data_IF_505186787238
#
_entry.id   IF_505186787238
#
_cell.length_a   1.000
_cell.length_b   1.000
_cell.length_c   1.000
_cell.angle_alpha   90.00
_cell.angle_beta   90.00
_cell.angle_gamma   90.00
#
_symmetry.space_group_name_H-M   'P 1'
#
loop_
_entity.id
_entity.type
_entity.pdbx_description
1 polymer ?
#
# COMPACT_ATOMS: atom_id res chain seq x y z
N UNK A 1 -18.65 6.07 1.05
CA UNK A 1 -16.94 6.66 0.69
C UNK A 1 -16.79 7.97 -0.18
N UNK A 2 -16.21 7.40 -1.85
CA UNK A 2 -16.32 8.33 -2.72
C UNK A 2 -17.29 9.87 -2.95
N UNK A 3 -19.17 9.01 -2.79
CA UNK A 3 -19.61 9.86 -2.28
C UNK A 3 -19.63 10.95 -1.26
N UNK A 4 -19.53 9.97 -0.21
CA UNK A 4 -19.59 10.59 1.39
C UNK A 4 -18.28 11.69 1.50
N UNK A 5 -16.82 11.73 0.87
CA UNK A 5 -16.51 12.52 0.39
C UNK A 5 -16.82 13.91 -0.50
N UNK A 6 -17.31 13.80 -1.38
CA UNK A 6 -18.27 14.58 -1.87
C UNK A 6 -19.65 15.43 -1.39
N UNK A 7 -19.85 15.09 -0.39
CA UNK A 7 -21.10 15.49 0.56
C UNK A 7 -20.42 16.12 1.19
N UNK A 8 -19.10 15.90 1.88
CA UNK A 8 -18.72 16.37 2.82
C UNK A 8 -17.84 18.03 2.25
N UNK A 9 -17.98 18.21 0.70
CA UNK A 9 -17.22 19.66 0.69
C UNK A 9 -15.91 19.74 0.96
N UNK A 10 -15.08 19.09 1.21
CA UNK A 10 -13.63 18.98 1.71
C UNK A 10 -12.67 19.36 0.69
N UNK A 11 -11.46 20.11 0.85
CA UNK A 11 -10.59 20.32 0.26
C UNK A 11 -9.40 19.09 0.44
N UNK A 12 -9.72 18.13 1.35
CA UNK A 12 -8.37 17.22 1.59
C UNK A 12 -9.25 15.85 1.31
N UNK A 13 -9.04 15.47 -0.11
CA UNK A 13 -9.10 13.91 -0.82
C UNK A 13 -8.44 12.95 -1.20
N UNK A 14 -8.89 11.69 -1.10
CA UNK A 14 -7.86 10.81 -1.08
C UNK A 14 -7.55 10.60 -2.45
N UNK A 15 -6.10 10.53 -2.76
CA UNK A 15 -4.77 10.92 -3.41
C UNK A 15 -5.28 9.87 -4.86
N UNK A 16 -4.55 9.98 -6.02
CA UNK A 16 -5.39 9.72 -7.00
C UNK A 16 -4.25 8.76 -7.31
N UNK A 17 -4.99 7.34 -7.24
CA UNK A 17 -3.59 6.57 -7.41
C UNK A 17 -4.03 6.05 -8.70
N UNK A 18 -3.96 6.70 -9.74
CA UNK A 18 -3.80 6.56 -11.13
C UNK A 18 -3.08 5.64 -11.72
N UNK A 19 -3.38 4.96 -13.22
CA UNK A 19 -1.79 4.03 -13.17
C UNK A 19 -1.35 4.67 -14.32
N UNK A 20 0.15 4.39 -14.56
CA UNK A 20 1.08 5.13 -15.14
C UNK A 20 0.29 5.64 -16.33
N UNK A 21 -0.67 5.37 -17.27
CA UNK A 21 -1.18 6.17 -18.75
C UNK A 21 -1.53 7.00 -18.22
N UNK A 22 -2.78 6.67 -17.31
CA UNK A 22 -3.53 7.78 -16.96
C UNK A 22 -2.98 9.22 -16.35
N UNK A 23 -1.89 8.72 -15.27
CA UNK A 23 -1.04 9.48 -14.68
C UNK A 23 -0.27 10.50 -15.49
N UNK A 24 0.35 9.82 -16.81
CA UNK A 24 0.75 10.70 -17.23
C UNK A 24 -0.27 11.84 -18.29
N UNK A 25 -1.60 11.63 -18.52
CA UNK A 25 -1.99 12.07 -18.93
C UNK A 25 -3.19 13.30 -18.02
N UNK A 26 -3.25 13.00 -16.64
CA UNK A 26 -3.23 13.82 -15.43
C UNK A 26 -1.97 14.89 -14.73
N UNK A 27 -1.10 15.26 -15.81
CA UNK A 27 0.17 15.62 -14.98
C UNK A 27 -0.13 16.69 -14.55
N UNK A 28 -0.55 17.89 -15.66
CA UNK A 28 -0.99 19.10 -15.37
C UNK A 28 -1.96 19.87 -15.09
N UNK A 29 -2.70 18.74 -14.63
CA UNK A 29 -4.17 18.66 -14.26
C UNK A 29 -3.65 19.12 -12.36
N UNK A 30 -4.68 20.27 -12.02
CA UNK A 30 -5.32 19.87 -10.77
C UNK A 30 -6.05 19.57 -10.11
N UNK A 31 -5.90 18.39 -9.81
CA UNK A 31 -7.13 17.59 -9.29
C UNK A 31 -7.87 18.10 -8.15
N UNK A 32 -7.08 18.73 -7.19
CA UNK A 32 -7.41 19.04 -5.87
C UNK A 32 -8.46 20.22 -6.04
N UNK A 33 -8.06 21.29 -6.68
CA UNK A 33 -8.90 22.43 -7.59
C UNK A 33 -10.31 22.03 -8.36
N UNK A 34 -10.33 20.53 -8.81
CA UNK A 34 -11.24 20.10 -9.74
C UNK A 34 -12.49 19.21 -8.98
N UNK A 35 -11.80 18.49 -7.96
CA UNK A 35 -12.79 17.70 -7.07
C UNK A 35 -13.65 18.53 -6.24
N UNK A 36 -12.69 19.89 -5.35
CA UNK A 36 -13.62 20.28 -4.82
C UNK A 36 -14.70 21.26 -5.82
N UNK A 37 -14.94 21.05 -6.63
CA UNK A 37 -16.25 21.73 -7.76
C UNK A 37 -17.05 20.56 -7.54
N UNK A 38 -18.35 20.47 -7.29
CA UNK A 38 -18.88 19.27 -7.41
C UNK A 38 -18.86 18.68 -8.80
N UNK A 39 -18.78 17.53 -8.70
CA UNK A 39 -18.97 16.27 -9.96
C UNK A 39 -19.98 16.70 -11.17
N UNK A 40 -20.68 17.65 -11.21
CA UNK A 40 -21.38 18.12 -12.32
C UNK A 40 -20.77 18.97 -13.29
N UNK A 41 -19.26 19.90 -12.53
CA UNK A 41 -18.98 21.13 -13.76
C UNK A 41 -17.88 20.19 -13.86
N UNK A 42 -17.43 18.83 -13.99
CA UNK A 42 -15.43 18.48 -14.41
C UNK A 42 -15.96 18.41 -15.48
N UNK A 43 -16.84 18.67 -16.41
CA UNK A 43 -16.97 18.11 -17.85
C UNK A 43 -15.98 19.82 -18.43
N UNK A 44 -16.14 20.85 -17.64
CA UNK A 44 -16.50 21.99 -18.35
C UNK A 44 -14.91 22.48 -18.51
N UNK A 45 -14.14 21.54 -17.57
CA UNK A 45 -12.50 22.27 -17.11
C UNK A 45 -11.63 21.08 -17.52
N UNK A 46 -12.29 20.02 -17.94
CA UNK A 46 -11.33 18.66 -18.16
C UNK A 46 -11.42 18.58 -19.48
N UNK A 47 -10.23 18.28 -20.74
CA UNK A 47 -10.33 17.78 -21.91
C UNK A 47 -11.51 16.28 -21.68
N UNK A 48 -12.05 15.51 -23.02
CA UNK A 48 -12.54 14.31 -22.99
C UNK A 48 -11.34 13.25 -22.45
N UNK A 49 -9.98 13.33 -23.10
CA UNK A 49 -9.11 12.18 -22.67
C UNK A 49 -9.16 12.66 -20.99
N UNK A 50 -8.37 13.47 -20.46
CA UNK A 50 -8.69 14.05 -19.18
C UNK A 50 -9.72 12.98 -18.45
N UNK A 51 -10.76 13.61 -18.62
CA UNK A 51 -11.90 12.79 -17.96
C UNK A 51 -12.28 11.88 -18.33
N UNK A 52 -11.90 11.13 -19.17
CA UNK A 52 -11.40 9.87 -19.23
C UNK A 52 -10.45 8.67 -18.26
N UNK A 53 -9.15 9.73 -18.18
CA UNK A 53 -8.17 9.15 -17.74
C UNK A 53 -8.52 9.43 -16.27
N UNK A 54 -9.38 10.21 -15.87
CA UNK A 54 -9.90 10.81 -14.42
C UNK A 54 -10.62 9.47 -14.25
N UNK A 55 -12.22 9.32 -14.46
CA UNK A 55 -13.30 9.08 -14.38
C UNK A 55 -12.57 6.98 -14.84
N UNK A 56 -11.59 6.51 -14.99
CA UNK A 56 -10.72 5.01 -15.22
C UNK A 56 -10.12 5.36 -14.01
N UNK A 57 -9.52 6.32 -13.80
CA UNK A 57 -8.25 6.25 -12.52
C UNK A 57 -9.48 6.00 -11.00
N UNK A 58 -9.34 4.84 -10.15
CA UNK A 58 -9.50 4.84 -9.31
C UNK A 58 -8.75 5.54 -8.06
N UNK A 59 -8.92 6.07 -7.19
CA UNK A 59 -9.06 6.42 -6.00
C UNK A 59 -9.20 5.91 -4.78
N UNK A 60 -8.46 5.15 -3.74
CA UNK A 60 -9.52 4.63 -2.66
C UNK A 60 -8.19 3.69 -2.01
N UNK A 61 -8.50 3.46 -0.39
CA UNK A 61 -7.83 2.52 0.04
C UNK A 61 -8.10 1.07 0.11
N UNK A 62 -9.13 0.99 -1.43
CA UNK A 62 -8.98 -0.43 -1.55
C UNK A 62 -8.14 -0.39 -2.97
N UNK A 63 -7.97 0.43 -3.35
CA UNK A 63 -7.22 0.25 -4.71
C UNK A 63 -5.64 0.47 -4.30
N UNK A 64 -5.23 1.49 -3.19
CA UNK A 64 -3.75 1.17 -2.66
C UNK A 64 -3.21 -0.11 -1.70
N UNK A 65 -4.51 -0.68 -1.06
CA UNK A 65 -4.25 -2.13 -0.83
C UNK A 65 -4.17 -3.27 -1.69
N UNK A 66 -4.92 -3.18 -3.07
CA UNK A 66 -4.80 -4.13 -4.30
C UNK A 66 -3.30 -3.57 -5.33
N UNK A 67 -2.72 -2.30 -5.06
CA UNK A 67 -1.43 -1.73 -5.36
C UNK A 67 -0.47 -2.86 -4.41
N UNK A 68 -1.02 -2.75 -3.20
CA UNK A 68 0.52 -3.52 -1.98
C UNK A 68 0.17 -4.37 -2.53
N UNK A 69 -0.46 -5.41 -2.71
CA UNK A 69 -0.72 -6.75 -2.60
C UNK A 69 -0.17 -7.21 -3.95
N UNK A 70 -0.23 -6.44 -4.74
CA UNK A 70 0.74 -6.46 -6.27
C UNK A 70 2.16 -6.30 -6.21
N UNK A 71 2.29 -5.65 -5.29
CA UNK A 71 3.82 -5.77 -4.67
C UNK A 71 4.33 -6.56 -3.24
N UNK A 72 3.74 -6.82 -2.27
CA UNK A 72 4.13 -7.66 -1.66
C UNK A 72 3.80 -8.80 -1.63
N UNK A 73 2.65 -9.48 -2.37
CA UNK A 73 1.96 -10.64 -3.14
C UNK A 73 1.95 -11.20 -4.21
N UNK A 74 2.56 -10.62 -4.99
CA UNK A 74 2.12 -10.83 -6.36
C UNK A 74 2.06 -11.91 -6.94
N UNK A 75 0.77 -12.13 -7.53
CA UNK A 75 0.28 -14.06 -8.40
C UNK A 75 1.51 -14.62 -9.22
N UNK A 76 2.08 -13.74 -9.87
CA UNK A 76 3.61 -14.43 -10.41
C UNK A 76 4.40 -13.93 -9.46
N UNK A 77 5.15 -14.95 -8.57
CA UNK A 77 6.21 -14.80 -7.73
C UNK A 77 7.79 -14.47 -8.61
N UNK A 78 8.02 -14.19 -9.65
CA UNK A 78 8.76 -13.05 -9.71
C UNK A 78 9.26 -11.98 -9.97
N UNK A 79 7.74 -10.91 -10.47
CA UNK A 79 7.63 -9.78 -10.19
C UNK A 79 7.10 -9.00 -9.58
N UNK A 80 6.77 -9.97 -8.03
CA UNK A 80 6.43 -9.35 -6.69
C UNK A 80 8.15 -9.24 -5.68
N UNK A 81 7.82 -8.19 -4.60
CA UNK A 81 8.95 -8.50 -4.05
C UNK A 81 8.83 -9.01 -2.35
N UNK A 82 7.60 -10.13 -2.74
CA UNK A 82 7.34 -10.96 -1.91
C UNK A 82 8.28 -11.56 -0.94
N UNK A 83 9.43 -12.26 -0.88
CA UNK A 83 10.72 -12.61 -0.58
C UNK A 83 11.47 -11.88 0.30
N UNK A 84 11.43 -10.66 -0.21
CA UNK A 84 12.61 -9.57 0.32
C UNK A 84 11.88 -8.76 1.52
N UNK A 85 10.35 -8.93 1.11
CA UNK A 85 9.74 -8.74 2.17
C UNK A 85 9.34 -9.16 3.17
N UNK A 86 8.91 -10.67 3.35
CA UNK A 86 9.08 -11.54 4.32
C UNK A 86 10.27 -11.59 5.16
N UNK A 87 11.61 -11.62 4.25
CA UNK A 87 12.43 -11.31 5.00
C UNK A 87 13.19 -10.06 5.56
N UNK A 88 13.02 -9.31 5.45
CA UNK A 88 12.72 -7.58 5.79
C UNK A 88 12.02 -7.64 7.20
N UNK A 89 10.36 -8.01 7.49
CA UNK A 89 9.25 -8.21 8.21
C UNK A 89 9.61 -8.85 9.85
N UNK A 90 10.27 -10.31 8.88
CA UNK A 90 11.10 -11.26 9.91
C UNK A 90 12.27 -11.00 10.42
N UNK A 91 13.42 -10.00 9.90
CA UNK A 91 14.03 -9.89 11.03
C UNK A 91 14.47 -8.65 11.29
N UNK A 92 13.96 -7.55 11.21
CA UNK A 92 13.82 -6.03 11.44
C UNK A 92 12.45 -5.88 12.39
N UNK A 93 11.06 -6.33 11.74
CA UNK A 93 10.29 -6.31 12.97
C UNK A 93 10.09 -7.26 13.94
N UNK A 94 10.08 -8.97 13.78
CA UNK A 94 10.20 -9.70 14.84
C UNK A 94 8.80 -10.44 14.20
N UNK A 95 8.34 -10.35 13.50
CA UNK A 95 7.23 -11.31 12.99
C UNK A 95 7.02 -11.18 11.25
N UNK A 96 6.47 -12.36 10.71
CA UNK A 96 6.68 -12.92 9.32
C UNK A 96 5.14 -12.97 8.87
N UNK A 97 4.52 -12.11 8.46
CA UNK A 97 2.91 -12.55 7.74
C UNK A 97 3.27 -12.53 6.38
N UNK A 98 2.67 -13.02 5.57
CA UNK A 98 2.38 -12.99 4.16
C UNK A 98 1.65 -11.97 3.69
N UNK A 99 1.68 -11.10 3.21
CA UNK A 99 0.70 -9.80 2.81
C UNK A 99 -0.28 -10.51 2.63
N UNK A 100 -1.83 -10.31 2.43
CA UNK A 100 -3.15 -10.68 2.06
C UNK A 100 -3.08 -10.34 0.77
N UNK A 101 -4.13 -11.16 0.30
CA UNK A 101 -3.60 -12.04 -1.21
C UNK A 101 -5.27 -11.47 -1.42
N UNK A 102 -4.89 -9.88 -1.98
CA UNK A 102 -5.77 -8.81 -2.56
C UNK A 102 -5.89 -8.88 -4.48
N UNK A 103 -5.19 -10.03 -4.81
CA UNK A 103 -4.46 -10.65 -6.27
C UNK A 103 -5.50 -11.80 -6.51
N UNK A 104 -5.90 -12.64 -5.77
CA UNK A 104 -7.45 -13.34 -6.08
C UNK A 104 -8.22 -12.76 -5.36
N UNK A 105 -9.82 -13.24 -6.13
CA UNK A 105 -10.84 -12.92 -5.67
C UNK A 105 -11.62 -13.24 -4.38
N UNK A 106 -11.05 -13.65 -3.22
CA UNK A 106 -11.07 -13.99 -1.66
C UNK A 106 -12.00 -12.82 -1.00
N UNK A 107 -12.91 -13.09 -0.62
CA UNK A 107 -13.84 -12.74 0.50
C UNK A 107 -12.95 -11.97 1.55
N UNK A 108 -12.96 -10.46 1.62
CA UNK A 108 -12.11 -9.70 3.10
C UNK A 108 -10.77 -9.66 2.55
N UNK A 109 -10.10 -9.82 1.57
CA UNK A 109 -8.61 -9.74 1.38
C UNK A 109 -8.04 -8.31 0.99
N UNK A 110 -8.73 -7.54 1.06
CA UNK A 110 -8.94 -5.75 0.41
C UNK A 110 -9.20 -5.12 1.72
N UNK A 111 -9.87 -5.65 2.96
CA UNK A 111 -9.86 -4.92 4.17
C UNK A 111 -8.64 -6.19 5.14
N UNK A 112 -7.98 -7.12 5.32
CA UNK A 112 -6.88 -7.67 5.61
C UNK A 112 -5.92 -6.81 5.40
N UNK A 113 -5.97 -6.94 4.05
CA UNK A 113 -4.95 -5.74 3.41
C UNK A 113 -4.67 -4.55 4.39
N UNK A 114 -5.81 -3.38 4.13
CA UNK A 114 -5.97 -2.58 5.14
C UNK A 114 -5.67 -2.49 6.58
N UNK A 115 -6.23 -3.83 7.24
CA UNK A 115 -5.52 -3.98 8.43
C UNK A 115 -4.02 -4.09 9.15
N UNK A 116 -3.61 -4.97 8.03
CA UNK A 116 -2.29 -4.68 7.50
C UNK A 116 -1.14 -3.55 7.44
N UNK A 117 -1.40 -2.58 6.55
CA UNK A 117 -1.11 -1.81 5.89
C UNK A 117 -0.85 -0.70 7.58
N UNK A 118 -2.01 -0.71 7.76
CA UNK A 118 -2.30 0.52 8.93
C UNK A 118 -1.12 -0.12 10.60
N UNK A 119 -1.37 -1.40 10.64
CA UNK A 119 -0.54 -1.64 11.70
C UNK A 119 0.80 -1.45 11.77
N UNK A 120 1.36 -1.81 10.24
CA UNK A 120 2.81 -1.67 9.87
C UNK A 120 2.93 -0.71 9.04
N UNK A 121 2.28 0.57 9.24
CA UNK A 121 2.32 1.79 7.96
C UNK A 121 4.04 2.22 7.96
N UNK A 122 4.59 2.07 9.47
CA UNK A 122 5.75 2.43 9.66
C UNK A 122 7.49 1.80 8.59
N UNK A 123 7.14 0.68 9.14
CA UNK A 123 8.06 -0.66 8.60
C UNK A 123 7.71 -0.73 7.39
N UNK A 124 6.34 -0.55 6.50
CA UNK A 124 5.93 -0.13 5.12
C UNK A 124 6.68 1.09 4.42
N UNK A 125 6.58 1.77 4.68
CA UNK A 125 7.60 3.03 4.72
C UNK A 125 8.92 3.08 4.38
N UNK A 126 9.74 2.46 5.39
CA UNK A 126 10.77 1.98 5.46
C UNK A 126 11.46 1.28 4.56
N UNK A 127 10.49 0.06 4.46
CA UNK A 127 10.93 -0.97 3.39
C UNK A 127 10.97 -0.16 2.13
N UNK A 128 9.78 0.56 1.40
CA UNK A 128 9.83 0.97 0.66
C UNK A 128 11.00 1.99 -0.19
N UNK A 129 11.32 2.79 1.24
CA UNK A 129 12.56 3.79 1.39
C UNK A 129 13.40 2.95 0.84
N UNK A 130 13.90 1.39 1.54
CA UNK A 130 15.37 0.63 1.26
C UNK A 130 15.29 0.03 -0.18
N UNK A 131 14.14 -0.32 -1.13
CA UNK A 131 13.77 -0.84 -1.96
C UNK A 131 14.24 0.27 -2.78
N UNK A 132 13.62 1.57 -2.42
CA UNK A 132 14.04 2.45 -3.81
C UNK A 132 15.54 2.53 -3.65
N UNK A 133 16.39 3.31 -2.69
CA UNK A 133 17.59 2.90 -2.23
C UNK A 133 18.45 1.93 -3.04
N UNK A 134 17.88 0.76 -2.60
CA UNK A 134 19.07 -0.50 -3.44
C UNK A 134 18.68 -0.89 -5.34
N UNK A 135 18.18 0.01 -5.84
CA UNK A 135 18.26 -0.22 -7.22
C UNK A 135 19.28 1.17 -7.75
N UNK A 136 19.67 0.21 -9.16
CA UNK A 136 21.16 0.64 -9.56
C UNK A 136 20.70 2.35 -10.16
N UNK A 137 19.50 2.48 -9.97
CA UNK A 137 18.90 4.23 -10.68
C UNK A 137 17.79 4.12 -9.21
N UNK A 138 18.55 5.14 -7.61
CA UNK A 138 17.70 4.79 -6.55
C UNK A 138 16.45 5.60 -7.40
N UNK A 139 15.36 5.70 -6.94
CA UNK A 139 14.00 6.36 -7.39
C UNK A 139 12.27 4.96 -7.16
N UNK A 140 11.69 5.60 -6.77
CA UNK A 140 10.44 4.28 -7.03
C UNK A 140 10.04 4.23 -8.24
N UNK A 141 9.65 3.05 -8.48
CA UNK A 141 8.80 2.67 -9.36
C UNK A 141 7.62 3.41 -9.36
N UNK A 142 6.64 3.82 -10.26
CA UNK A 142 5.18 4.03 -10.21
C UNK A 142 4.05 3.63 -9.05
N UNK A 143 4.55 2.26 -9.02
CA UNK A 143 3.62 1.29 -7.93
C UNK A 143 3.82 2.03 -6.62
N UNK A 144 5.16 1.71 -6.59
CA UNK A 144 5.90 1.91 -4.89
C UNK A 144 5.53 3.21 -4.63
N UNK A 145 5.74 4.18 -5.78
CA UNK A 145 5.09 5.63 -5.58
C UNK A 145 4.15 5.83 -5.10
N UNK A 146 3.16 5.12 -5.78
CA UNK A 146 1.83 5.47 -5.57
C UNK A 146 1.06 4.73 -4.03
N UNK A 147 2.14 3.66 -3.50
CA UNK A 147 1.90 3.53 -2.27
C UNK A 147 2.44 4.02 -1.17
N UNK A 148 3.71 4.91 -1.55
CA UNK A 148 4.32 5.50 -0.59
C UNK A 148 3.45 6.85 -0.27
N UNK A 149 2.67 7.55 -1.48
CA UNK A 149 2.04 8.49 -1.55
C UNK A 149 0.60 8.19 -0.37
N UNK A 150 0.18 6.96 -1.31
CA UNK A 150 -1.37 6.36 0.04
C UNK A 150 -0.93 6.23 0.88
N UNK A 151 0.11 6.17 1.82
CA UNK A 151 0.21 5.36 2.61
C UNK A 151 0.44 7.22 3.96
N UNK A 152 0.79 7.88 3.07
CA UNK A 152 1.15 9.60 4.04
C UNK A 152 -0.26 9.80 3.62
N UNK A 153 -0.86 9.75 3.12
CA UNK A 153 -2.50 10.51 2.79
C UNK A 153 -3.08 10.23 3.66
N UNK A 154 -4.06 11.78 4.70
CA UNK A 154 -4.49 11.29 5.98
C UNK A 154 -6.11 10.66 5.13
N UNK A 155 -7.07 11.61 3.94
CA UNK A 155 -7.82 10.62 3.56
C UNK A 155 -7.83 9.65 3.48
N UNK A 156 -6.86 8.66 2.73
CA UNK A 156 -6.86 7.35 2.27
C UNK A 156 -6.37 6.68 3.24
N UNK A 157 -5.59 7.18 4.17
CA UNK A 157 -5.94 6.49 5.49
C UNK A 157 -7.21 6.09 6.36
N UNK A 158 -7.65 7.39 6.25
CA UNK A 158 -8.92 7.18 6.85
C UNK A 158 -9.88 5.94 6.39
N UNK A 159 -9.90 5.80 5.09
CA UNK A 159 -10.30 4.88 3.79
C UNK A 159 -9.90 3.35 4.75
N UNK A 160 -8.92 3.34 5.10
CA UNK A 160 -8.41 2.08 5.15
C UNK A 160 -8.99 1.95 6.58
N UNK A 161 -8.92 2.74 7.16
CA UNK A 161 -9.43 2.75 8.78
C UNK A 161 -11.12 2.38 8.68
N UNK A 162 -11.75 2.36 8.00
CA UNK A 162 -12.94 2.10 7.54
C UNK A 162 -13.31 0.76 7.14
N UNK A 163 -12.08 0.36 6.15
CA UNK A 163 -12.06 -1.28 5.69
C UNK A 163 -11.66 -1.76 6.86
N UNK A 164 -10.91 -1.41 8.15
CA UNK A 164 -10.26 -2.59 9.00
C UNK A 164 -11.55 -2.56 10.21
N UNK A 165 -11.72 -1.39 10.63
CA UNK A 165 -13.22 -1.56 11.61
C UNK A 165 -14.15 -2.52 11.37
N UNK A 166 -14.47 -2.62 9.50
CA UNK A 166 -15.74 -3.15 8.74
C UNK A 166 -15.40 -4.71 8.99
N UNK A 167 -13.92 -5.36 8.89
CA UNK A 167 -13.01 -6.43 8.53
C UNK A 167 -13.69 -6.95 9.91
N UNK A 168 -13.33 -6.44 11.40
CA UNK A 168 -13.24 -6.63 12.28
C UNK A 168 -14.52 -6.71 13.73
N UNK A 169 -15.34 -6.14 13.55
CA UNK A 169 -16.80 -5.85 13.07
C UNK A 169 -17.59 -6.27 12.52
N UNK A 170 -18.00 -6.98 11.48
CA UNK A 170 -18.69 -7.38 10.57
C UNK A 170 -18.32 -8.66 10.25
N UNK A 171 -17.15 -8.74 9.37
CA UNK A 171 -16.75 -9.63 8.00
C UNK A 171 -16.21 -11.02 8.86
N UNK A 172 -15.23 -10.90 9.38
CA UNK A 172 -14.53 -11.85 10.19
C UNK A 172 -15.37 -12.30 11.27
N UNK A 173 -16.65 -12.14 11.91
CA UNK A 173 -17.59 -12.82 12.96
C UNK A 173 -18.54 -13.66 12.08
N UNK A 174 -18.57 -13.17 10.73
CA UNK A 174 -19.80 -13.71 9.45
C UNK A 174 -19.19 -14.66 9.21
N UNK A 175 -17.92 -14.37 8.55
CA UNK A 175 -17.12 -15.67 8.12
C UNK A 175 -16.76 -17.00 9.05
N UNK A 176 -16.79 -16.25 10.45
CA UNK A 176 -16.57 -17.88 11.11
C UNK A 176 -17.78 -18.64 10.95
N UNK A 177 -19.13 -18.23 11.04
CA UNK A 177 -20.00 -18.48 10.84
C UNK A 177 -20.96 -19.26 9.99
N UNK A 178 -20.15 -18.57 8.68
CA UNK A 178 -20.20 -18.51 7.04
C UNK A 178 -19.34 -19.59 6.56
N UNK A 179 -18.22 -20.06 7.40
CA UNK A 179 -17.17 -21.27 6.76
C UNK A 179 -17.70 -22.34 7.31
N UNK A 180 -18.17 -22.28 8.78
CA UNK A 180 -18.66 -23.68 9.14
C UNK A 180 -19.19 -24.57 8.42
N UNK A 181 -19.05 -25.82 8.33
CA UNK A 181 -19.78 -27.06 7.23
C UNK A 181 -21.15 -27.11 7.84
N UNK A 182 -21.83 -26.18 7.34
CA UNK A 182 -23.21 -26.17 7.10
C UNK A 182 -23.86 -25.63 5.83
N UNK A 183 -25.51 -26.11 5.60
CA UNK A 183 -26.36 -25.79 4.73
C UNK A 183 -25.78 -24.10 4.30
N UNK A 184 -25.42 -23.99 3.45
CA UNK A 184 -25.73 -22.44 3.01
C UNK A 184 -26.65 -21.56 2.61
N UNK A 185 -28.30 -22.65 2.30
CA UNK A 185 -29.67 -22.16 2.75
C UNK A 185 -30.01 -21.35 4.04
N UNK A 186 -29.46 -22.38 4.92
CA UNK A 186 -29.72 -21.81 6.36
C UNK A 186 -29.48 -20.63 6.63
N UNK A 187 -28.62 -20.12 5.88
CA UNK A 187 -27.76 -18.81 6.18
C UNK A 187 -28.67 -17.36 6.72
N UNK A 188 -30.09 -17.81 6.31
CA UNK A 188 -31.30 -16.62 6.14
C UNK A 188 -31.48 -16.12 7.13
N UNK A 189 -31.27 -16.25 8.17
CA UNK A 189 -31.91 -15.92 9.33
C UNK A 189 -30.83 -15.34 10.22
N UNK A 190 -29.49 -15.85 9.76
CA UNK A 190 -28.10 -15.14 10.30
C UNK A 190 -27.79 -13.91 9.33
N UNK A 191 -28.40 -13.25 8.31
CA UNK A 191 -28.38 -12.59 7.01
C UNK A 191 -29.00 -10.94 7.91
N UNK A 192 -30.44 -11.97 8.57
CA UNK A 192 -31.28 -10.89 8.71
C UNK A 192 -30.79 -9.94 10.00
N UNK A 193 -30.12 -11.49 10.87
CA UNK A 193 -29.33 -10.34 12.00
C UNK A 193 -28.37 -9.66 11.62
N UNK A 194 -27.37 -10.23 10.85
CA UNK A 194 -26.22 -9.09 9.84
C UNK A 194 -26.46 -7.87 9.64
N UNK A 195 -27.54 -7.54 8.73
CA UNK A 195 -28.52 -6.29 8.48
C UNK A 195 -28.83 -5.33 9.49
N UNK A 196 -29.33 -5.97 11.06
CA UNK A 196 -29.45 -5.32 11.62
C UNK A 196 -28.48 -4.68 11.96
N UNK A 197 -27.55 -5.63 12.74
CA UNK A 197 -26.20 -5.71 13.03
C UNK A 197 -25.53 -4.33 12.62
N UNK A 198 -25.36 -4.19 11.35
CA UNK A 198 -24.84 -3.23 10.43
C UNK A 198 -25.90 -2.23 10.58
N UNK A 199 -27.18 -1.50 10.47
CA UNK A 199 -27.83 -0.38 11.13
C UNK A 199 -27.57 0.06 12.43
N UNK A 200 -27.35 -0.98 13.06
CA UNK A 200 -26.69 -0.07 14.42
C UNK A 200 -25.69 0.08 14.83
N UNK A 201 -24.27 -0.35 14.00
CA UNK A 201 -23.05 0.12 13.95
C UNK A 201 -23.40 1.86 13.22
N UNK A 202 -23.96 2.10 12.08
CA UNK A 202 -24.82 3.52 11.62
C UNK A 202 -25.09 4.10 11.96
N UNK A 203 -26.07 3.54 12.80
CA UNK A 203 -26.92 4.22 13.75
C UNK A 203 -25.90 5.13 15.27
N UNK A 204 -25.16 3.79 15.51
CA UNK A 204 -24.12 4.28 16.92
C UNK A 204 -23.00 3.89 16.69
N UNK A 205 -22.10 4.93 15.43
CA UNK A 205 -20.44 4.28 15.33
C UNK A 205 -19.36 4.73 16.60
N UNK A 206 -20.06 5.58 17.73
CA UNK A 206 -18.72 5.28 18.69
C UNK A 206 -18.92 4.22 19.33
N UNK A 207 -19.72 3.22 19.13
CA UNK A 207 -19.50 1.50 19.20
C UNK A 207 -17.96 1.14 18.87
N UNK A 208 -17.51 1.59 17.61
CA UNK A 208 -16.45 0.97 17.06
C UNK A 208 -15.27 2.49 17.36
N UNK A 209 -15.83 3.86 17.33
CA UNK A 209 -14.71 4.28 17.85
C UNK A 209 -14.11 5.14 19.24
N UNK A 210 -14.99 4.65 20.26
CA UNK A 210 -14.21 4.68 21.55
C UNK A 210 -13.21 4.31 21.94
N UNK A 211 -12.33 4.82 22.99
CA UNK A 211 -10.68 4.46 22.61
C UNK A 211 -10.48 3.68 23.70
N UNK A 212 -12.20 2.55 24.43
CA UNK A 212 -12.52 1.90 24.99
C UNK A 212 -13.35 0.86 24.46
N UNK A 213 -13.29 0.66 23.13
CA UNK A 213 -14.10 -0.19 22.03
C UNK A 213 -14.68 -1.20 22.80
N UNK A 214 -16.09 -1.00 23.19
CA UNK A 214 -16.81 -2.54 23.61
C UNK A 214 -16.77 -3.37 22.34
N UNK A 215 -16.33 -4.81 22.75
CA UNK A 215 -15.93 -5.70 21.27
C UNK A 215 -17.58 -6.48 21.34
N UNK A 216 -17.88 -6.66 22.45
CA UNK A 216 -18.61 -7.54 22.82
C UNK A 216 -20.34 -6.80 22.23
N UNK A 217 -19.93 -5.45 21.95
CA UNK A 217 -21.01 -4.64 21.43
C UNK A 217 -21.17 -4.68 19.62
N UNK A 218 -19.91 -3.93 20.00
CA UNK A 218 -19.26 -3.74 18.19
C UNK A 218 -18.89 -5.16 17.09
N UNK A 219 -18.46 -5.94 17.79
CA UNK A 219 -18.34 -7.27 16.87
C UNK A 219 -19.74 -7.89 16.80
N UNK A 220 -19.83 -8.52 15.97
CA UNK A 220 -21.28 -9.41 15.17
C UNK A 220 -21.81 -10.63 16.17
N UNK A 221 -20.83 -11.20 16.17
CA UNK A 221 -20.60 -12.39 17.07
C UNK A 221 -20.50 -12.37 18.78
N UNK A 222 -20.12 -10.44 18.90
CA UNK A 222 -20.12 -10.12 20.39
C UNK A 222 -18.41 -10.88 20.99
N UNK A 223 -17.37 -11.44 20.15
CA UNK A 223 -16.04 -11.94 20.25
C UNK A 223 -14.86 -11.14 20.28
N UNK A 224 -13.72 -11.58 20.60
CA UNK A 224 -12.87 -10.71 20.54
C UNK A 224 -12.45 -10.49 19.35
N UNK A 225 -11.69 -8.95 18.66
CA UNK A 225 -11.46 -8.58 17.59
C UNK A 225 -10.30 -10.07 16.91
N UNK A 226 -10.60 -9.97 15.93
CA UNK A 226 -9.61 -11.42 15.41
C UNK A 226 -8.05 -10.52 15.33
N UNK A 227 -8.06 -9.19 15.20
CA UNK A 227 -6.67 -8.68 15.26
C UNK A 227 -6.99 -7.28 15.48
N UNK A 228 -7.17 -7.22 17.65
CA UNK A 228 -7.18 -6.07 18.45
C UNK A 228 -5.99 -5.35 18.02
N UNK A 229 -4.80 -5.32 17.49
CA UNK A 229 -3.64 -4.76 17.37
C UNK A 229 -3.77 -3.55 16.14
N UNK A 230 -4.75 -4.52 14.91
CA UNK A 230 -5.10 -3.52 13.93
C UNK A 230 -6.20 -1.78 14.36
N UNK A 231 -7.76 -2.43 15.83
CA UNK A 231 -8.33 -1.99 15.83
C UNK A 231 -7.58 -0.96 17.08
N UNK A 232 -6.59 -0.96 17.49
CA UNK A 232 -5.90 -0.57 18.81
C UNK A 232 -4.94 0.60 17.37
N UNK A 233 -4.25 0.45 16.42
CA UNK A 233 -3.59 1.04 15.26
C UNK A 233 -4.66 2.62 14.78
N UNK A 234 -6.09 1.60 14.45
CA UNK A 234 -7.30 2.95 14.16
C UNK A 234 -7.27 3.53 15.37
N UNK A 235 -7.61 3.39 16.05
CA UNK A 235 -8.04 4.31 17.44
C UNK A 235 -7.03 5.22 18.21
N UNK A 236 -5.68 5.12 17.88
CA UNK A 236 -4.27 5.59 18.18
C UNK A 236 -4.29 6.44 16.84
N UNK A 237 -4.76 6.42 15.63
CA UNK A 237 -4.77 7.38 14.38
C UNK A 237 -6.45 8.29 14.39
N UNK A 238 -7.44 7.69 14.92
CA UNK A 238 -8.39 8.63 14.85
C UNK A 238 -8.79 9.83 15.21
N UNK A 239 -7.83 10.72 16.48
CA UNK A 239 -7.84 11.58 16.74
C UNK A 239 -6.62 12.72 15.78
N UNK A 240 -6.33 12.11 14.49
CA UNK A 240 -6.05 12.56 13.35
C UNK A 240 -6.60 12.49 12.29
N UNK A 241 -7.39 12.12 12.05
CA UNK A 241 -8.67 11.25 10.99
C UNK A 241 -10.14 12.44 11.21
N UNK A 242 -10.07 13.41 11.02
CA UNK A 242 -11.15 14.38 11.05
C UNK A 242 -12.55 13.33 10.60
N UNK A 243 -12.63 12.98 9.42
CA UNK A 243 -13.65 13.02 8.57
C UNK A 243 -13.91 10.97 9.08
N UNK A 244 -12.80 10.58 10.11
CA UNK A 244 -13.15 8.97 10.33
C UNK A 244 -14.65 8.58 10.38
N UNK A 245 -14.92 9.03 11.36
CA UNK A 245 -16.78 8.88 11.78
C UNK A 245 -17.79 9.06 10.27
N UNK A 246 -17.89 9.61 9.96
CA UNK A 246 -18.26 10.30 8.05
C UNK A 246 -17.99 9.18 7.42
N UNK A 247 -16.90 8.87 7.83
CA UNK A 247 -16.51 7.99 5.91
C UNK A 247 -16.85 6.33 6.67
N UNK A 248 -16.77 6.29 7.76
CA UNK A 248 -17.30 4.45 8.44
C UNK A 248 -18.67 4.83 8.33
N UNK A 249 -19.31 5.94 9.21
CA UNK A 249 -21.37 5.87 8.42
C UNK A 249 -21.30 5.28 7.08
N UNK A 250 -20.63 6.21 6.07
CA UNK A 250 -21.27 6.21 4.81
C UNK A 250 -20.25 5.30 3.56
N UNK A 251 -19.67 4.49 4.56
CA UNK A 251 -18.56 2.96 3.92
C UNK A 251 -19.71 1.68 4.36
N UNK A 252 -20.39 1.60 6.08
CA UNK A 252 -21.34 1.33 6.21
C UNK A 252 -22.63 0.85 6.13
N UNK A 253 -22.85 1.88 5.79
CA UNK A 253 -24.09 2.73 4.21
C UNK A 253 -24.13 1.74 3.31
N UNK A 254 -23.05 1.79 2.69
CA UNK A 254 -23.17 1.16 1.58
C UNK A 254 -23.07 -0.04 1.11
N UNK A 255 -21.76 -0.44 2.63
CA UNK A 255 -22.61 -2.36 2.55
C UNK A 255 -23.34 -2.56 2.91
N UNK A 256 -24.18 -2.21 4.23
CA UNK A 256 -25.73 -2.54 3.92
C UNK A 256 -26.49 -2.90 2.57
N UNK A 257 -26.59 -1.56 2.26
CA UNK A 257 -27.29 -1.97 0.37
C UNK A 257 -26.88 -2.72 -0.16
N UNK A 258 -25.44 -3.19 -0.03
CA UNK A 258 -24.79 -4.38 -0.97
C UNK A 258 -24.93 -5.66 -0.03
N UNK A 259 -25.31 -5.46 1.01
CA UNK A 259 -25.70 -6.78 1.94
C UNK A 259 -27.45 -7.34 1.64
N UNK A 260 -28.28 -6.34 1.68
CA UNK A 260 -29.87 -6.57 1.33
C UNK A 260 -29.79 -6.88 -0.10
N UNK A 261 -28.57 -6.67 -0.88
CA UNK A 261 -28.97 -7.20 -2.32
C UNK A 261 -28.43 -8.56 -2.43
N UNK A 262 -27.50 -8.74 -1.39
CA UNK A 262 -27.22 -10.52 -1.59
C UNK A 262 -27.99 -11.03 -0.71
N UNK A 263 -28.73 -10.74 0.17
CA UNK A 263 -29.87 -11.76 1.07
C UNK A 263 -31.37 -11.76 0.16
N UNK A 264 -31.43 -11.31 -0.81
CA UNK A 264 -32.91 -10.95 -1.21
C UNK A 264 -33.30 -12.36 -1.19
N UNK A 265 -32.38 -13.67 -1.99
CA UNK A 265 -33.01 -14.93 -1.98
C UNK A 265 -33.67 -15.59 -0.70
N UNK A 266 -33.17 -14.77 0.60
CA UNK A 266 -33.22 -14.99 1.87
C UNK A 266 -34.20 -15.17 2.64
N UNK A 267 -35.29 -13.80 1.59
CA UNK A 267 -35.96 -13.21 2.18
C UNK A 267 -37.40 -13.42 2.94
N UNK A 268 -37.90 -12.92 4.16
CA UNK A 268 -39.24 -13.14 4.37
C UNK A 268 -40.40 -13.70 3.22
N UNK A 269 -40.76 -15.07 3.13
CA UNK A 269 -41.17 -15.41 2.25
C UNK A 269 -40.84 -15.91 0.85
N UNK A 270 -39.61 -15.73 1.26
CA UNK A 270 -39.03 -16.23 -0.17
C UNK A 270 -38.50 -17.75 -0.32
N UNK A 271 -38.59 -18.38 -1.45
CA UNK A 271 -38.42 -19.66 -1.86
C UNK A 271 -37.68 -20.58 -0.57
N UNK A 272 -36.53 -20.23 -0.53
CA UNK A 272 -35.29 -20.64 0.44
C UNK A 272 -35.94 -20.95 2.00
N UNK A 273 -36.74 -19.91 2.31
CA UNK A 273 -37.43 -19.36 3.93
C UNK A 273 -38.60 -20.43 3.70
N UNK A 274 -39.17 -20.55 2.55
CA UNK A 274 -40.62 -21.24 2.81
C UNK A 274 -40.33 -22.82 2.47
N UNK A 275 -39.37 -22.82 2.29
CA UNK A 275 -39.08 -24.72 2.00
C UNK A 275 -38.82 -25.09 3.21
N UNK A 276 -39.61 -26.80 3.02
CA UNK A 276 -39.33 -27.44 4.25
C UNK A 276 -37.70 -27.95 4.73
N UNK A 277 -37.25 -28.36 5.85
CA UNK A 277 -36.16 -29.42 6.27
C UNK A 277 -35.64 -30.10 5.15
N UNK A 278 -36.65 -30.95 4.96
CA UNK A 278 -36.33 -32.04 4.17
C UNK A 278 -35.72 -31.54 2.36
N UNK A 279 -36.61 -30.50 2.07
CA UNK A 279 -36.11 -29.61 1.07
C UNK A 279 -34.79 -29.20 1.13
N UNK A 280 -34.47 -28.86 1.95
CA UNK A 280 -33.34 -28.05 2.59
C UNK A 280 -32.15 -28.71 2.38
N UNK A 281 -32.13 -29.83 3.19
CA UNK A 281 -31.61 -31.02 2.96
C UNK A 281 -31.16 -31.77 1.82
N UNK A 282 -31.66 -32.20 1.13
CA UNK A 282 -31.67 -32.26 -0.15
C UNK A 282 -30.94 -31.56 -1.37
N UNK A 283 -31.30 -30.42 -0.90
CA UNK A 283 -30.45 -29.30 -1.44
C UNK A 283 -29.64 -29.14 -1.61
N UNK A 284 -28.45 -29.55 -0.59
CA UNK A 284 -27.62 -29.17 0.34
C UNK A 284 -26.50 -28.31 -0.65
N UNK A 285 -26.03 -27.58 -0.21
CA UNK A 285 -25.32 -26.70 -0.90
C UNK A 285 -24.30 -25.94 0.53
N UNK A 286 -23.09 -26.12 -0.06
CA UNK A 286 -21.79 -25.79 0.89
C UNK A 286 -22.12 -23.79 0.85
N UNK A 287 -21.86 -23.61 2.19
CA UNK A 287 -21.80 -22.08 2.63
C UNK A 287 -20.71 -21.37 1.83
N UNK A 288 -19.69 -22.17 1.42
CA UNK A 288 -18.93 -21.42 0.98
C UNK A 288 -18.07 -21.93 -0.41
N UNK A 289 -17.81 -21.44 -1.66
CA UNK A 289 -17.12 -22.14 -2.65
C UNK A 289 -15.66 -23.19 -2.37
N UNK A 290 -15.51 -22.73 -0.87
CA UNK A 290 -14.09 -23.53 -0.91
C UNK A 290 -13.77 -24.72 -1.08
N UNK A 291 -15.04 -25.57 -1.19
CA UNK A 291 -14.81 -27.12 -0.72
C UNK A 291 -15.06 -27.63 -2.16
N UNK A 292 -15.24 -26.73 -3.24
CA UNK A 292 -15.19 -27.32 -4.51
C UNK A 292 -13.38 -26.90 -4.91
N UNK A 293 -12.82 -26.68 -4.20
CA UNK A 293 -11.12 -26.37 -4.60
C UNK A 293 -10.42 -27.36 -3.67
N UNK A 294 -10.00 -28.53 -4.63
CA UNK A 294 -9.32 -29.98 -4.69
C UNK A 294 -8.32 -30.11 -3.50
N UNK A 295 -6.82 -31.16 -3.58
CA UNK A 295 -5.93 -30.23 -2.66
C UNK A 295 -5.10 -29.53 -2.80
N UNK A 296 -5.39 -28.82 -4.26
CA UNK A 296 -4.99 -27.34 -4.11
C UNK A 296 -5.68 -26.18 -2.99
N UNK A 297 -6.95 -26.83 -3.21
CA UNK A 297 -7.59 -25.59 -1.88
C UNK A 297 -7.49 -25.95 -0.44
N UNK A 298 -6.75 -27.56 -0.39
CA UNK A 298 -6.84 -27.65 1.24
C UNK A 298 -5.65 -27.02 1.18
N UNK A 299 -4.49 -26.90 0.53
CA UNK A 299 -3.35 -26.72 0.61
C UNK A 299 -2.97 -25.18 0.80
N UNK A 300 -3.77 -24.07 -0.04
CA UNK A 300 -4.18 -22.91 0.20
C UNK A 300 -4.57 -22.14 1.33
N UNK A 301 -5.83 -22.83 2.16
CA UNK A 301 -6.06 -22.64 3.19
C UNK A 301 -5.16 -23.20 4.57
N UNK A 302 -4.71 -24.30 4.24
CA UNK A 302 -3.73 -25.14 5.29
C UNK A 302 -2.11 -23.87 5.07
N UNK A 303 -2.01 -23.06 4.07
CA UNK A 303 -0.64 -22.18 4.02
C UNK A 303 -1.40 -20.90 4.82
N UNK A 304 -2.46 -20.43 4.61
CA UNK A 304 -2.91 -19.17 5.08
C UNK A 304 -2.47 -19.67 6.86
N UNK A 305 -3.09 -20.76 7.19
CA UNK A 305 -2.92 -20.72 9.14
C UNK A 305 -1.38 -20.76 9.22
N UNK A 306 -0.91 -21.09 8.45
CA UNK A 306 0.33 -21.18 8.28
C UNK A 306 1.54 -20.41 7.50
N UNK A 307 1.89 -19.64 7.21
CA UNK A 307 2.26 -18.55 6.19
C UNK A 307 3.79 -19.19 6.33
N UNK A 308 4.48 -19.16 7.17
CA UNK A 308 5.97 -20.12 7.39
C UNK A 308 5.88 -21.36 6.96
N UNK A 309 4.62 -22.24 6.80
CA UNK A 309 5.09 -23.03 6.79
C UNK A 309 5.36 -23.71 4.87
N UNK A 310 6.05 -25.14 4.65
CA UNK A 310 6.45 -24.84 3.55
C UNK A 310 6.16 -26.00 2.62
N UNK A 311 5.46 -26.20 1.23
CA UNK A 311 5.06 -27.32 0.48
C UNK A 311 5.29 -28.74 1.30
N UNK A 312 6.61 -28.99 1.20
CA UNK A 312 7.04 -29.93 2.33
C UNK A 312 6.57 -30.48 3.25
N UNK A 313 6.35 -29.55 4.15
CA UNK A 313 5.54 -29.39 5.59
C UNK A 313 3.92 -30.20 5.18
N UNK A 314 3.98 -29.31 4.28
CA UNK A 314 2.06 -29.66 3.43
C UNK A 314 1.83 -31.07 3.10
N UNK A 315 2.87 -31.01 2.43
CA UNK A 315 2.77 -33.03 1.77
C UNK A 315 2.99 -33.74 2.80
N UNK A 316 3.88 -33.65 3.66
CA UNK A 316 4.18 -34.16 4.72
C UNK A 316 3.37 -34.39 5.66
N UNK A 317 2.60 -33.62 6.29
CA UNK A 317 1.48 -33.72 7.26
C UNK A 317 0.49 -34.22 5.98
N UNK A 318 0.23 -34.15 4.93
CA UNK A 318 -1.29 -34.84 4.14
C UNK A 318 -0.79 -36.71 3.77
N UNK A 319 0.80 -36.62 3.48
CA UNK A 319 0.94 -38.19 3.56
C UNK A 319 0.54 -38.57 4.75
N UNK A 320 1.09 -38.65 6.03
CA UNK A 320 1.06 -39.20 7.28
C UNK A 320 -0.46 -39.43 7.77
N UNK A 321 -1.43 -38.17 7.50
CA UNK A 321 -2.93 -38.28 7.40
C UNK A 321 -3.69 -39.37 6.38
N UNK A 322 -3.08 -39.52 5.16
CA UNK A 322 -3.40 -40.54 4.06
C UNK A 322 -2.96 -41.45 4.27
N UNK A 323 -1.73 -42.33 4.84
CA UNK A 323 -1.28 -43.38 5.01
C UNK A 323 -1.58 -44.27 5.84
N UNK A 324 -1.90 -43.49 6.75
CA UNK A 324 -2.27 -43.59 8.44
C UNK A 324 -0.79 -43.60 9.10
N UNK A 325 -0.40 -42.64 8.94
CA UNK A 325 1.58 -42.55 9.37
C UNK A 325 1.57 -42.78 10.73
N UNK A 326 0.19 -42.14 11.66
CA UNK A 326 0.42 -41.85 12.93
C UNK A 326 -0.50 -43.31 13.96
N UNK A 327 -0.93 -44.26 13.29
CA UNK A 327 -1.70 -45.64 13.38
C UNK A 327 -0.45 -46.31 13.27
N UNK A 328 0.35 -46.59 12.06
CA UNK A 328 1.84 -47.47 11.96
C UNK A 328 2.56 -47.07 13.18
N UNK A 329 3.17 -45.50 13.86
CA UNK A 329 3.85 -45.07 14.23
C UNK A 329 3.29 -45.76 15.73
N UNK A 330 2.38 -45.34 15.82
CA UNK A 330 1.60 -45.81 17.65
C UNK A 330 1.39 -47.50 17.78
N UNK A 331 1.67 -48.19 16.25
CA UNK A 331 1.62 -49.25 16.25
C UNK A 331 2.73 -49.84 16.47
N UNK A 332 3.70 -49.83 15.38
CA UNK A 332 5.09 -49.92 15.32
C UNK A 332 6.08 -49.58 16.16
N UNK A 333 6.07 -48.47 16.52
CA UNK A 333 7.39 -47.29 17.76
C UNK A 333 6.79 -47.01 18.57
N UNK A 334 6.97 -48.26 19.28
CA UNK A 334 6.30 -48.28 20.44
C UNK A 334 7.67 -48.32 22.04
N UNK A 335 8.56 -48.07 21.67
CA UNK A 335 9.91 -48.11 22.65
C UNK A 335 10.36 -47.05 23.11
N UNK A 336 10.58 -46.64 24.22
CA UNK A 336 10.98 -44.82 24.39
C UNK A 336 12.67 -44.86 23.48
N UNK A 337 13.15 -45.61 22.89
CA UNK A 337 14.31 -45.15 21.75
C UNK A 337 14.06 -44.71 20.82
N UNK A 338 13.08 -44.86 20.14
CA UNK A 338 12.56 -45.17 19.01
C UNK A 338 12.33 -42.85 18.65
N UNK A 339 11.19 -42.61 19.40
CA UNK A 339 10.92 -41.00 19.47
C UNK A 339 12.18 -40.22 19.53
N UNK A 340 13.15 -41.00 20.62
CA UNK A 340 14.53 -39.98 21.23
C UNK A 340 15.01 -40.08 19.95
N UNK A 341 15.08 -41.03 19.05
CA UNK A 341 15.96 -41.22 17.79
C UNK A 341 15.64 -40.28 16.17
N UNK A 342 14.00 -40.37 16.28
CA UNK A 342 13.49 -39.91 15.44
C UNK A 342 13.39 -38.09 15.88
N UNK A 343 13.45 -37.46 17.19
CA UNK A 343 13.74 -36.28 17.29
C UNK A 343 15.20 -35.61 17.38
N UNK A 344 16.12 -36.58 17.39
CA UNK A 344 17.48 -36.17 17.08
C UNK A 344 17.50 -36.08 15.57
N UNK A 345 17.30 -37.23 14.83
CA UNK A 345 17.41 -36.80 13.22
C UNK A 345 16.58 -35.51 13.04
N UNK A 346 15.30 -35.38 13.43
CA UNK A 346 15.18 -34.06 12.92
C UNK A 346 15.14 -32.90 13.23
N UNK A 347 16.03 -32.95 14.93
CA UNK A 347 17.19 -31.91 15.44
C UNK A 347 18.32 -31.62 14.40
N UNK A 348 18.91 -33.01 13.83
CA UNK A 348 20.10 -32.93 12.74
C UNK A 348 19.92 -32.41 11.45
N UNK A 349 18.89 -32.42 11.44
CA UNK A 349 17.93 -31.67 9.56
C UNK A 349 17.77 -30.15 9.93
N UNK A 350 17.42 -29.91 11.38
CA UNK A 350 17.08 -28.55 11.28
C UNK A 350 18.06 -27.90 11.97
N UNK A 351 18.89 -28.58 13.35
CA UNK A 351 20.55 -27.77 13.21
C UNK A 351 21.20 -27.30 12.28
N UNK A 352 20.79 -27.15 10.77
CA UNK A 352 21.96 -26.62 10.36
C UNK A 352 21.88 -24.78 10.30
N UNK A 353 20.49 -24.90 10.32
CA UNK A 353 19.88 -23.22 10.99
C UNK A 353 20.48 -22.07 9.52
N UNK A 354 21.08 -22.68 8.39
CA UNK A 354 21.91 -21.90 7.02
C UNK A 354 20.88 -21.57 6.02
N UNK A 355 19.65 -21.77 6.16
CA UNK A 355 18.58 -21.10 5.32
C UNK A 355 17.91 -19.67 6.00
N UNK A 356 17.88 -19.28 7.83
CA UNK A 356 18.42 -18.62 8.56
C UNK A 356 19.50 -17.58 8.45
N UNK A 357 20.65 -18.14 8.57
CA UNK A 357 22.00 -16.98 8.59
C UNK A 357 22.00 -16.62 6.86
N UNK A 358 21.65 -17.09 5.94
CA UNK A 358 21.13 -16.66 4.73
C UNK A 358 20.77 -15.69 4.53
N UNK A 359 19.28 -16.11 4.89
CA UNK A 359 18.36 -14.45 5.10
C UNK A 359 18.42 -13.62 5.65
N UNK A 360 19.29 -13.46 6.83
CA UNK A 360 19.96 -12.49 7.51
C UNK A 360 21.09 -11.96 7.02
N UNK A 361 21.76 -12.77 5.92
CA UNK A 361 22.78 -11.76 5.77
C UNK A 361 22.58 -11.13 4.39
N UNK A 362 21.43 -11.54 3.56
CA UNK A 362 21.14 -11.03 2.95
C UNK A 362 19.72 -9.57 3.12
N UNK A 363 19.96 -9.27 4.23
CA UNK A 363 18.93 -8.47 4.61
C UNK A 363 19.82 -7.29 4.92
N UNK A 364 20.97 -7.66 5.88
CA UNK A 364 22.07 -6.80 5.98
C UNK A 364 22.46 -6.27 4.96
N UNK A 365 22.95 -7.16 3.99
CA UNK A 365 23.50 -6.29 2.69
C UNK A 365 22.29 -5.36 2.18
N UNK A 366 21.10 -6.22 1.86
CA UNK A 366 19.98 -4.47 1.44
C UNK A 366 20.32 -3.70 1.94
N UNK A 367 20.16 -3.53 3.92
CA UNK A 367 20.21 -2.21 4.42
C UNK A 367 21.10 -1.71 4.49
N UNK A 368 22.31 -2.32 4.21
CA UNK A 368 23.52 -1.81 4.13
C UNK A 368 24.06 -0.71 2.31
N UNK A 369 23.50 -1.49 1.83
CA UNK A 369 24.02 -0.90 0.13
C UNK A 369 22.85 0.43 0.46
N UNK A 370 21.48 0.17 0.50
CA UNK A 370 20.47 1.09 0.75
C UNK A 370 20.62 2.07 0.86
N UNK A 371 21.44 2.19 2.67
CA UNK A 371 22.13 3.32 3.34
C UNK A 371 23.20 3.63 3.10
N UNK A 372 24.12 3.37 1.91
CA UNK A 372 24.96 3.91 1.24
C UNK A 372 24.68 4.75 0.13
N UNK A 373 23.96 4.07 -0.63
CA UNK A 373 23.22 5.26 -1.70
C UNK A 373 22.46 6.01 -1.30
N UNK A 374 21.87 5.92 0.02
CA UNK A 374 20.84 7.00 0.50
C UNK A 374 21.64 8.35 0.89
N UNK A 375 23.08 7.91 1.58
CA UNK A 375 24.27 8.79 1.67
C UNK A 375 24.83 9.04 0.49
N UNK A 376 25.02 8.47 -0.50
CA UNK A 376 25.80 9.14 -1.44
C UNK A 376 24.34 10.19 -2.19
N UNK A 377 23.19 9.59 -2.19
CA UNK A 377 22.65 10.50 -2.77
C UNK A 377 22.03 12.14 -1.88
N UNK A 378 22.04 12.03 -0.48
CA UNK A 378 21.92 13.36 0.19
C UNK A 378 22.92 14.31 -0.05
N UNK A 379 24.56 13.62 -0.18
CA UNK A 379 25.91 14.35 -0.45
C UNK A 379 25.29 15.11 -1.81
N UNK A 380 25.01 14.23 -2.72
CA UNK A 380 24.93 14.58 -3.98
C UNK A 380 23.41 16.08 -4.06
N UNK A 381 22.60 15.76 -3.44
CA UNK A 381 21.86 16.90 -3.15
C UNK A 381 22.07 17.99 -2.54
N UNK A 382 23.03 17.94 -1.10
CA UNK A 382 23.64 18.87 -0.64
C UNK A 382 24.45 19.90 -1.81
N UNK A 383 25.54 18.89 -1.89
CA UNK A 383 25.91 19.64 -3.04
C UNK A 383 25.62 20.59 -4.30
N UNK A 384 24.70 19.61 -4.92
CA UNK A 384 23.42 20.75 -5.77
C UNK A 384 23.22 21.99 -5.49
N UNK A 385 22.15 21.57 -4.13
CA UNK A 385 21.68 22.77 -3.09
C UNK A 385 23.35 24.15 -2.77
N UNK A 386 23.87 23.59 -2.48
CA UNK A 386 24.89 24.48 -2.32
C UNK A 386 25.19 25.09 -3.45
N UNK A 387 25.64 24.26 -4.46
CA UNK A 387 25.93 24.89 -5.88
C UNK A 387 24.63 25.94 -6.27
N UNK A 388 23.88 25.94 -6.47
CA UNK A 388 22.70 26.76 -6.83
C UNK A 388 22.27 27.89 -5.55
N UNK A 389 22.63 27.84 -4.39
CA UNK A 389 22.61 28.95 -3.31
C UNK A 389 24.31 29.41 -3.95
N UNK A 390 25.23 29.48 -4.50
CA UNK A 390 26.56 29.89 -4.51
C UNK A 390 26.11 30.97 -6.01
N UNK A 391 25.23 30.44 -7.32
CA UNK A 391 25.09 30.80 -7.96
C UNK A 391 24.26 32.16 -7.79
N UNK A 392 22.97 31.74 -6.91
CA UNK A 392 22.50 33.06 -6.39
C UNK A 392 22.76 33.81 -5.76
N UNK A 393 24.00 33.63 -4.88
CA UNK A 393 24.62 34.98 -4.00
C UNK A 393 25.62 35.62 -4.83
N UNK A 394 25.91 34.87 -6.08
CA UNK A 394 26.76 35.38 -6.83
C UNK A 394 26.68 36.89 -7.44
N UNK A 395 27.34 38.01 -7.09
CA UNK A 395 26.85 39.44 -7.58
C UNK A 395 27.33 39.67 -9.05
N UNK A 396 26.50 40.24 -9.93
CA UNK A 396 27.33 40.06 -11.03
C UNK A 396 27.96 41.22 -11.53
N UNK A 397 28.81 41.18 -11.84
CA UNK A 397 29.86 42.42 -12.56
C UNK A 397 29.71 42.68 -13.95
N UNK A 398 29.22 44.16 -14.23
CA UNK A 398 29.05 44.79 -15.25
C UNK A 398 29.90 45.57 -16.14
N UNK A 399 30.63 45.82 -15.33
CA UNK A 399 31.92 46.60 -15.89
C UNK A 399 33.19 45.96 -16.75
N UNK A 400 33.48 46.45 -17.90
CA UNK A 400 34.92 45.99 -18.60
C UNK A 400 35.84 45.76 -17.99
N UNK A 401 36.44 46.42 -17.45
CA UNK A 401 37.53 46.87 -17.24
C UNK A 401 37.56 45.92 -15.81
N UNK A 402 36.51 45.51 -14.72
CA UNK A 402 36.44 44.40 -13.98
C UNK A 402 36.89 43.41 -14.64
N UNK A 403 35.72 42.96 -15.87
CA UNK A 403 35.78 41.56 -16.27
C UNK A 403 37.33 41.18 -17.06
N UNK A 404 38.22 41.90 -17.25
CA UNK A 404 39.30 41.67 -17.70
C UNK A 404 40.48 41.60 -16.37
N UNK A 405 40.43 41.81 -15.55
CA UNK A 405 41.12 41.39 -13.98
C UNK A 405 40.74 40.58 -13.24
N UNK A 406 39.75 39.52 -14.02
CA UNK A 406 39.15 38.68 -13.30
C UNK A 406 39.95 37.70 -13.56
N UNK A 407 39.97 36.32 -12.17
CA UNK A 407 40.77 35.09 -11.98
C UNK A 407 40.02 34.10 -12.83
N UNK A 408 40.94 33.16 -13.31
CA UNK A 408 39.60 31.87 -14.19
C UNK A 408 38.76 31.47 -13.72
N UNK A 409 39.05 31.15 -12.38
CA UNK A 409 36.97 30.49 -11.42
C UNK A 409 35.91 31.81 -11.63
N UNK A 410 36.59 33.16 -10.98
CA UNK A 410 35.38 34.52 -11.06
C UNK A 410 34.76 34.43 -12.43
N UNK A 411 35.85 34.27 -13.37
CA UNK A 411 34.72 34.07 -14.98
C UNK A 411 33.65 32.88 -15.40
N UNK A 412 34.02 31.72 -14.33
CA UNK A 412 33.07 30.68 -14.37
C UNK A 412 31.90 30.85 -14.00
N UNK A 413 32.28 31.42 -13.33
CA UNK A 413 31.22 31.58 -11.77
C UNK A 413 30.35 32.83 -12.40
N UNK A 414 30.92 33.74 -12.97
CA UNK A 414 30.40 34.79 -13.73
C UNK A 414 28.99 34.28 -15.11
N UNK A 415 29.74 33.30 -15.59
CA UNK A 415 29.02 32.55 -16.69
C UNK A 415 28.06 31.49 -16.64
N UNK A 416 28.28 31.05 -15.16
CA UNK A 416 27.26 30.36 -14.52
C UNK A 416 25.87 30.47 -14.25
N UNK A 417 26.12 32.00 -13.34
CA UNK A 417 24.81 33.07 -13.21
C UNK A 417 24.10 33.14 -14.67
N UNK A 418 24.64 33.63 -15.86
CA UNK A 418 24.45 33.50 -16.83
C UNK A 418 23.22 32.05 -17.52
N UNK A 419 24.11 31.00 -17.27
CA UNK A 419 23.46 29.94 -17.99
C UNK A 419 22.69 29.32 -16.61
N UNK A 420 22.60 29.23 -15.34
CA UNK A 420 21.75 29.00 -14.14
C UNK A 420 20.40 29.72 -13.67
N UNK A 421 20.81 31.11 -13.49
CA UNK A 421 20.11 32.25 -13.15
C UNK A 421 19.56 32.94 -14.24
N UNK A 422 19.84 32.88 -15.07
CA UNK A 422 18.91 33.89 -16.60
C UNK A 422 18.73 32.88 -17.32
N UNK A 423 19.20 31.45 -17.55
CA UNK A 423 18.57 30.62 -18.27
C UNK A 423 18.71 30.87 -19.62
N UNK A 424 20.24 31.44 -19.66
CA UNK A 424 21.13 31.84 -21.41
C UNK A 424 21.07 30.26 -21.94
N UNK A 425 20.50 30.17 -23.08
CA UNK A 425 21.03 28.60 -23.48
C UNK A 425 22.27 28.93 -24.86
N UNK A 426 22.76 30.31 -25.13
CA UNK A 426 23.71 30.23 -25.82
C UNK A 426 24.87 30.33 -25.11
N UNK A 427 25.00 30.60 -23.79
CA UNK A 427 26.38 30.34 -23.16
C UNK A 427 26.84 29.13 -23.50
N UNK A 428 27.97 28.56 -23.89
CA UNK A 428 28.83 27.22 -23.76
C UNK A 428 28.61 26.51 -22.63
N UNK A 429 28.36 25.49 -22.33
CA UNK A 429 29.25 24.35 -21.30
C UNK A 429 30.98 25.20 -21.09
N UNK A 430 31.07 25.08 -19.54
CA UNK A 430 32.30 25.48 -19.15
C UNK A 430 33.47 23.95 -19.62
N UNK A 431 33.25 22.90 -20.31
CA UNK A 431 33.63 21.78 -21.09
C UNK A 431 34.37 22.10 -22.36
N UNK A 432 33.81 23.56 -22.79
CA UNK A 432 33.72 23.47 -24.92
C UNK A 432 34.62 24.55 -24.29
N UNK A 433 34.53 25.39 -23.52
CA UNK A 433 35.88 26.78 -23.07
C UNK A 433 37.02 26.67 -22.14
N UNK A 434 37.93 26.03 -22.29
CA UNK A 434 39.17 26.19 -21.32
C UNK A 434 39.45 27.32 -21.24
N UNK A 435 39.92 27.59 -21.94
CA UNK A 435 40.88 29.45 -22.27
C UNK A 435 40.13 30.26 -21.59
N UNK A 436 41.10 31.38 -21.09
CA UNK A 436 40.72 32.39 -20.38
C UNK A 436 40.16 33.49 -21.64
N UNK A 437 40.43 33.81 -22.44
CA UNK A 437 40.27 34.60 -23.55
C UNK A 437 38.81 34.31 -24.03
N UNK A 438 38.70 33.00 -24.62
CA UNK A 438 37.64 32.50 -24.89
C UNK A 438 36.30 32.67 -23.82
N UNK A 439 36.88 32.34 -22.34
CA UNK A 439 35.08 32.84 -21.52
C UNK A 439 34.86 34.04 -21.46
N UNK A 440 36.29 35.07 -21.70
CA UNK A 440 35.64 36.78 -21.22
C UNK A 440 35.46 36.82 -22.23
N UNK A 441 35.25 36.36 -23.88
CA UNK A 441 34.58 36.59 -25.00
C UNK A 441 32.95 36.24 -24.80
N UNK A 442 32.98 34.68 -24.40
CA UNK A 442 31.81 34.49 -23.77
C UNK A 442 30.94 35.33 -22.86
N UNK A 443 31.61 35.37 -22.05
CA UNK A 443 30.98 36.59 -20.50
C UNK A 443 30.36 37.86 -21.46
N UNK A 444 31.19 38.47 -22.00
CA UNK A 444 31.10 40.13 -22.83
C UNK A 444 29.63 39.70 -23.53
N UNK A 445 29.49 38.77 -24.64
CA UNK A 445 28.41 38.59 -25.39
C UNK A 445 27.11 38.46 -24.47
N UNK A 446 27.51 37.53 -23.46
CA UNK A 446 26.14 36.81 -22.52
C UNK A 446 25.84 38.42 -22.37
N UNK A 447 26.45 39.14 -21.36
CA UNK A 447 26.24 40.79 -20.97
C UNK A 447 25.66 41.18 -22.00
N UNK A 448 26.31 41.30 -23.24
CA UNK A 448 25.18 42.61 -24.29
C UNK A 448 24.34 41.50 -24.60
N UNK A 449 23.75 40.16 -24.28
CA UNK A 449 22.52 39.46 -24.70
C UNK A 449 21.75 39.83 -23.35
N UNK A 450 22.26 40.11 -22.13
CA UNK A 450 21.57 40.21 -20.87
C UNK A 450 20.74 41.90 -21.03
N UNK A 451 22.01 42.80 -21.47
CA UNK A 451 21.63 44.59 -21.29
C UNK A 451 20.30 44.51 -22.58
N UNK A 452 20.65 43.72 -23.76
CA UNK A 452 19.29 43.63 -24.79
C UNK A 452 18.24 43.36 -24.33
N UNK A 453 18.19 42.80 -23.17
CA UNK A 453 16.51 42.33 -22.66
C UNK A 453 16.12 43.38 -21.87
N UNK A 454 14.46 42.67 -22.02
CA UNK A 454 13.30 44.12 -21.41
C UNK A 454 13.75 43.98 -20.00
N UNK A 455 13.46 45.34 -19.02
CA UNK A 455 13.24 45.23 -17.79
C UNK A 455 12.54 44.35 -16.72
N UNK A 456 11.66 43.60 -17.59
CA UNK A 456 10.21 43.04 -16.68
C UNK A 456 11.08 41.20 -17.09
N UNK A 457 11.85 41.13 -18.35
CA UNK A 457 12.56 39.50 -17.94
C UNK A 457 14.03 39.24 -17.58
N UNK A 458 14.39 40.83 -16.27
CA UNK A 458 15.33 40.63 -15.97
C UNK A 458 15.08 40.58 -14.61
N UNK A 459 13.44 40.18 -14.41
CA UNK A 459 12.95 39.72 -13.10
C UNK A 459 12.87 38.68 -12.78
N UNK A 460 13.17 37.96 -11.24
CA UNK A 460 13.66 36.59 -11.51
C UNK A 460 12.18 36.27 -11.37
N UNK A 461 11.96 34.91 -11.73
CA UNK A 461 10.73 34.30 -11.20
C UNK A 461 10.69 33.39 -10.08
N UNK A 462 9.93 34.13 -9.25
CA UNK A 462 10.01 33.97 -7.90
C UNK A 462 9.68 32.05 -7.75
#
# INVERSE_FOLDING_TARGET
MMATWADLGTTLLPVLLANKDNSAVLRDVDLNTILGATLPHLSDKLTAVELRAFKMSVCRGVKLASLAGAIFNHKDNKKGQQDTYIFYFRELVGHSLRFPDTSNMQYLSHCDAAAELLVHCPEYLSFLEIVRDCKERAGFNHMEEKIYQGLRDLPTVTELAALTLYAQAVTHPYMHTACCQQNGLLLGLFHGQLLVHIQKLINNPDLLLLSKGDYSKAAFDGKEWERPEAVHAVLKLAPCLPHLRHICMGFFTGALKTWMRFCVDSEEGGAIMCASNLDLNAAWISSTNDHNEGALGSYRAWMHLRPNATEGYFNTQAKCRYNGTEDFIQTHIATEEDPRNLHSYGRTFDSSGHKAHRRREQVNYIVAVAQQTAREYMEREQKEKAAAAKVEATQLIEDPDGLAQLKHDNLEEQLEVHRKRFNDKEVPLQSKITVKPAKLAALREALARYHKRPADSKVIPR
#
